data_IF_405807788138
#
_entry.id   IF_405807788138
#
_cell.length_a   1.000
_cell.length_b   1.000
_cell.length_c   1.000
_cell.angle_alpha   90.00
_cell.angle_beta   90.00
_cell.angle_gamma   90.00
#
_symmetry.space_group_name_H-M   'P 1'
#
loop_
_entity.id
_entity.type
_entity.pdbx_description
1 polymer ?
#
# COMPACT_ATOMS: atom_id res chain seq x y z
N UNK A 1 -29.84 -3.97 -16.26
CA UNK A 1 -29.00 -3.79 -15.49
C UNK A 1 -28.96 -2.26 -15.62
N UNK A 2 -29.05 -1.40 -14.31
CA UNK A 2 -28.94 0.10 -14.26
C UNK A 2 -27.06 0.51 -14.79
N UNK A 3 -27.15 1.10 -15.77
CA UNK A 3 -25.83 1.55 -15.79
C UNK A 3 -25.14 1.93 -14.86
N UNK A 4 -24.67 1.82 -14.02
CA UNK A 4 -24.54 2.68 -12.86
C UNK A 4 -23.83 4.07 -13.78
N UNK A 5 -23.89 4.91 -12.27
CA UNK A 5 -23.61 6.90 -12.68
C UNK A 5 -21.88 6.98 -12.57
N UNK A 6 -21.48 8.13 -12.91
CA UNK A 6 -20.16 8.52 -12.80
C UNK A 6 -20.36 9.60 -11.79
N UNK A 7 -20.10 9.87 -10.53
CA UNK A 7 -20.26 11.21 -9.98
C UNK A 7 -19.74 12.66 -10.16
N UNK A 8 -19.59 13.45 -10.86
CA UNK A 8 -18.34 14.65 -11.15
C UNK A 8 -18.56 15.60 -9.97
N UNK A 9 -17.77 15.90 -9.00
CA UNK A 9 -17.76 16.61 -8.16
C UNK A 9 -16.74 18.07 -8.50
N UNK A 10 -17.14 19.09 -9.49
CA UNK A 10 -16.16 19.88 -10.23
C UNK A 10 -16.94 21.60 -9.93
N UNK A 11 -15.29 22.44 -9.32
CA UNK A 11 -16.30 23.61 -9.57
C UNK A 11 -16.12 23.93 -11.39
N UNK A 12 -15.94 23.51 -11.79
CA UNK A 12 -15.37 23.63 -13.78
C UNK A 12 -14.26 24.45 -14.15
N UNK A 13 -13.21 24.30 -13.38
CA UNK A 13 -12.34 25.56 -13.10
C UNK A 13 -11.24 24.91 -14.43
N UNK A 14 -11.29 23.98 -14.96
CA UNK A 14 -10.22 23.48 -15.95
C UNK A 14 -10.64 23.13 -17.04
N UNK A 15 -12.33 23.41 -16.97
CA UNK A 15 -13.00 23.26 -17.88
C UNK A 15 -12.83 21.96 -18.86
N UNK A 16 -13.09 20.75 -18.13
CA UNK A 16 -12.89 19.49 -18.93
C UNK A 16 -14.55 19.20 -19.32
N UNK A 17 -14.60 18.48 -20.56
CA UNK A 17 -15.64 18.52 -21.12
C UNK A 17 -16.45 17.39 -21.02
N UNK A 18 -16.35 16.67 -19.14
CA UNK A 18 -16.64 15.42 -19.04
C UNK A 18 -18.25 14.47 -19.78
N UNK A 19 -19.29 15.34 -20.19
CA UNK A 19 -20.00 14.78 -20.60
C UNK A 19 -20.08 14.46 -22.14
N UNK A 20 -19.18 14.69 -23.09
CA UNK A 20 -18.25 14.42 -24.26
C UNK A 20 -17.40 13.39 -24.10
N UNK A 21 -17.03 12.79 -23.42
CA UNK A 21 -15.56 12.60 -22.85
C UNK A 21 -16.17 11.04 -22.22
N UNK A 22 -17.43 11.37 -21.30
CA UNK A 22 -18.14 10.00 -20.50
C UNK A 22 -19.17 9.43 -21.33
N UNK A 23 -19.23 9.35 -22.59
CA UNK A 23 -20.38 8.88 -22.95
C UNK A 23 -21.66 7.97 -22.82
N UNK A 24 -20.21 6.57 -22.42
CA UNK A 24 -21.34 4.98 -21.85
C UNK A 24 -21.92 5.46 -20.59
N UNK A 25 -21.28 6.20 -20.03
CA UNK A 25 -22.09 5.73 -18.38
C UNK A 25 -22.87 7.31 -18.12
N UNK A 26 -24.46 7.23 -17.73
CA UNK A 26 -24.65 8.65 -16.87
C UNK A 26 -24.10 9.23 -16.01
N UNK A 27 -23.43 11.02 -16.18
CA UNK A 27 -22.94 11.68 -15.55
C UNK A 27 -23.63 12.41 -14.84
N UNK A 28 -23.49 12.05 -13.44
CA UNK A 28 -24.29 13.60 -12.13
C UNK A 28 -22.89 14.61 -12.02
N UNK A 29 -23.92 15.73 -12.23
CA UNK A 29 -22.66 16.90 -11.79
C UNK A 29 -22.82 17.64 -10.29
N UNK A 30 -22.02 17.28 -9.64
CA UNK A 30 -22.25 18.50 -8.25
C UNK A 30 -20.66 19.36 -8.03
N UNK A 31 -21.87 20.52 -7.01
CA UNK A 31 -20.83 21.60 -6.51
C UNK A 31 -20.67 22.56 -7.42
N UNK A 32 -21.54 23.49 -7.50
CA UNK A 32 -21.83 24.88 -7.82
C UNK A 32 -21.45 25.90 -6.39
N UNK A 33 -20.30 25.97 -5.76
CA UNK A 33 -21.02 27.12 -4.70
C UNK A 33 -21.38 28.58 -4.59
N UNK A 34 -21.66 28.63 -6.16
CA UNK A 34 -22.11 30.01 -5.94
C UNK A 34 -24.21 30.16 -5.52
N UNK A 35 -24.24 29.25 -5.02
CA UNK A 35 -26.16 29.16 -5.37
C UNK A 35 -26.70 29.63 -3.69
N UNK A 36 -25.73 28.95 -2.70
CA UNK A 36 -26.18 28.55 -1.12
C UNK A 36 -25.62 29.61 -0.30
N UNK A 37 -26.13 29.80 0.69
CA UNK A 37 -25.54 30.38 1.57
C UNK A 37 -25.06 29.43 3.07
N UNK A 38 -24.86 28.38 2.85
CA UNK A 38 -24.55 27.32 3.61
C UNK A 38 -22.70 27.28 3.00
N UNK A 39 -21.94 26.80 3.91
CA UNK A 39 -20.97 26.36 3.98
C UNK A 39 -20.26 25.50 3.22
N UNK A 40 -19.31 25.35 2.20
CA UNK A 40 -18.76 24.47 1.46
C UNK A 40 -18.94 22.99 1.89
N UNK A 41 -18.31 22.74 3.38
CA UNK A 41 -18.67 21.44 3.50
C UNK A 41 -20.55 21.28 3.59
N UNK A 42 -21.22 21.77 3.91
CA UNK A 42 -22.74 21.80 3.84
C UNK A 42 -23.73 21.12 2.94
N UNK A 43 -22.68 21.96 1.89
CA UNK A 43 -23.48 21.98 0.24
C UNK A 43 -22.46 20.60 -0.17
N UNK A 44 -21.81 20.25 -0.26
CA UNK A 44 -21.16 18.76 0.07
C UNK A 44 -21.75 18.24 0.27
N UNK A 45 -21.83 17.81 1.72
CA UNK A 45 -22.85 16.66 2.15
C UNK A 45 -23.88 16.38 1.63
N UNK A 46 -24.79 17.53 1.42
CA UNK A 46 -26.13 17.16 0.83
C UNK A 46 -25.95 16.88 -0.34
N UNK A 47 -25.18 17.15 -1.51
CA UNK A 47 -25.06 16.52 -2.60
C UNK A 47 -24.45 14.71 -2.81
N UNK A 48 -23.71 14.75 -1.98
CA UNK A 48 -23.39 13.53 -1.92
C UNK A 48 -24.11 12.33 -1.14
N UNK A 49 -25.03 12.98 -0.24
CA UNK A 49 -26.08 12.34 -0.18
C UNK A 49 -27.43 11.88 -0.95
N UNK A 50 -27.19 12.95 -1.90
CA UNK A 50 -27.77 13.08 -3.15
C UNK A 50 -27.40 11.70 -4.40
N UNK A 51 -26.01 12.13 -4.23
CA UNK A 51 -25.49 10.81 -5.12
C UNK A 51 -25.71 9.47 -4.39
N UNK A 52 -26.15 9.30 -3.46
CA UNK A 52 -26.39 8.16 -3.21
C UNK A 52 -27.49 7.27 -3.47
N UNK A 53 -28.48 8.29 -3.94
CA UNK A 53 -29.92 8.13 -4.65
C UNK A 53 -29.68 7.00 -5.68
N UNK A 54 -28.46 6.81 -6.09
CA UNK A 54 -27.76 6.35 -7.33
C UNK A 54 -27.32 5.11 -6.78
N UNK A 55 -26.88 4.51 -7.94
CA UNK A 55 -25.47 3.03 -8.18
C UNK A 55 -24.84 3.91 -8.99
N UNK A 56 -23.61 4.56 -7.51
CA UNK A 56 -22.39 5.03 -8.09
C UNK A 56 -21.28 4.23 -8.57
N UNK A 57 -20.40 4.50 -9.68
CA UNK A 57 -19.39 3.39 -10.04
C UNK A 57 -18.30 4.01 -9.52
N UNK A 58 -18.36 5.61 -9.87
CA UNK A 58 -16.73 6.23 -9.83
C UNK A 58 -17.24 7.55 -9.13
N UNK A 59 -16.56 7.74 -8.04
CA UNK A 59 -16.30 9.46 -8.05
C UNK A 59 -15.00 10.52 -8.74
N UNK A 60 -15.51 11.60 -9.57
CA UNK A 60 -14.52 12.04 -10.07
C UNK A 60 -14.65 13.34 -8.83
N UNK A 61 -12.93 14.40 -8.65
CA UNK A 61 -13.19 15.18 -8.04
C UNK A 61 -12.29 15.60 -8.94
N UNK A 62 -12.71 17.08 -9.07
CA UNK A 62 -11.90 18.12 -9.95
C UNK A 62 -12.21 19.15 -9.25
N UNK A 63 -11.68 19.71 -8.40
CA UNK A 63 -11.58 21.05 -8.02
C UNK A 63 -9.68 21.62 -8.09
N UNK A 64 -10.33 23.17 -8.13
CA UNK A 64 -8.70 23.84 -8.33
C UNK A 64 -8.11 23.54 -7.05
N UNK A 65 -8.48 23.94 -5.49
CA UNK A 65 -7.78 23.95 -4.73
C UNK A 65 -7.72 22.56 -3.98
N UNK A 66 -6.30 22.35 -3.63
CA UNK A 66 -6.14 20.94 -3.21
C UNK A 66 -7.14 20.36 -1.74
N UNK A 67 -7.47 21.88 -1.08
CA UNK A 67 -8.08 21.60 0.33
C UNK A 67 -9.58 20.83 -0.27
N UNK A 68 -10.21 21.63 -0.91
CA UNK A 68 -11.60 21.40 -1.35
C UNK A 68 -11.41 19.75 -1.98
N UNK A 69 -10.39 19.33 -3.13
CA UNK A 69 -10.19 17.91 -3.41
C UNK A 69 -10.22 17.27 -2.01
N UNK A 70 -9.50 17.47 -1.02
CA UNK A 70 -9.65 16.62 -0.05
C UNK A 70 -10.51 16.53 1.18
N UNK A 71 -11.21 17.72 1.06
CA UNK A 71 -12.25 17.34 1.72
C UNK A 71 -13.40 17.10 1.05
N UNK A 72 -14.04 16.86 -0.26
CA UNK A 72 -14.61 15.90 -1.03
C UNK A 72 -14.18 14.75 -0.73
N UNK A 73 -13.41 14.25 -0.98
CA UNK A 73 -12.74 13.30 -0.93
C UNK A 73 -13.08 12.38 0.22
N UNK A 74 -12.71 13.19 1.49
CA UNK A 74 -12.84 12.45 2.82
C UNK A 74 -14.00 12.46 3.25
N UNK A 75 -15.09 13.34 2.45
CA UNK A 75 -16.81 13.20 3.03
C UNK A 75 -17.12 12.16 2.20
N UNK A 76 -17.08 12.42 1.13
CA UNK A 76 -17.24 10.58 0.18
C UNK A 76 -16.69 9.45 0.91
N UNK A 77 -15.75 9.52 1.58
CA UNK A 77 -15.51 8.06 2.28
C UNK A 77 -15.62 8.25 3.68
N UNK A 78 -16.46 9.01 4.15
CA UNK A 78 -17.12 9.30 5.30
C UNK A 78 -18.23 8.49 5.39
N UNK A 79 -18.76 8.36 4.03
CA UNK A 79 -20.10 8.12 3.68
C UNK A 79 -20.19 6.74 3.01
N UNK A 80 -18.44 6.13 2.41
CA UNK A 80 -18.56 4.96 1.74
C UNK A 80 -17.24 5.26 1.35
N UNK A 81 -16.20 4.38 2.31
CA UNK A 81 -15.32 4.27 2.82
C UNK A 81 -14.52 3.05 1.83
N UNK A 82 -15.48 2.25 0.98
CA UNK A 82 -14.60 1.68 -0.45
C UNK A 82 -14.70 2.47 -1.72
N UNK A 83 -15.30 3.67 -1.76
CA UNK A 83 -15.71 4.39 -2.70
C UNK A 83 -14.71 4.20 -3.99
N UNK A 84 -14.32 4.40 -5.26
CA UNK A 84 -13.70 4.71 -6.56
C UNK A 84 -13.71 5.83 -6.19
N UNK A 85 -12.50 6.71 -5.82
CA UNK A 85 -12.08 8.11 -6.40
C UNK A 85 -11.25 8.39 -7.34
N UNK A 86 -11.63 9.20 -8.56
CA UNK A 86 -10.36 9.65 -9.52
C UNK A 86 -9.93 10.90 -9.00
N UNK A 87 -9.25 11.46 -8.71
CA UNK A 87 -8.35 13.08 -8.72
C UNK A 87 -8.05 13.56 -9.70
N UNK A 88 -8.56 14.99 -10.16
CA UNK A 88 -7.84 15.64 -11.25
C UNK A 88 -7.27 16.24 -10.76
N UNK A 89 -5.67 16.04 -11.31
CA UNK A 89 -4.44 16.84 -11.08
C UNK A 89 -4.09 17.79 -11.59
N UNK A 90 -3.77 18.81 -11.63
CA UNK A 90 -2.44 19.49 -12.27
C UNK A 90 -1.41 19.15 -13.20
N UNK A 91 -0.53 19.04 -13.82
CA UNK A 91 0.74 18.14 -14.43
C UNK A 91 1.59 18.56 -13.19
N UNK A 92 1.75 18.93 -12.23
CA UNK A 92 2.85 19.55 -11.30
C UNK A 92 3.19 17.80 -10.84
N UNK A 93 4.54 17.66 -10.72
CA UNK A 93 5.05 16.69 -9.68
C UNK A 93 5.09 16.77 -8.17
N UNK A 94 4.36 15.79 -7.66
CA UNK A 94 4.07 16.12 -6.29
C UNK A 94 5.62 16.04 -6.06
N UNK A 95 6.42 16.72 -5.45
CA UNK A 95 7.46 16.05 -4.70
C UNK A 95 7.48 16.28 -3.59
N UNK A 96 7.95 15.21 -2.62
CA UNK A 96 8.10 14.86 -1.18
C UNK A 96 6.64 15.32 -0.31
N UNK A 97 5.59 15.71 -0.73
CA UNK A 97 4.27 15.74 -0.01
C UNK A 97 3.31 15.50 -0.99
N UNK A 98 2.76 13.70 -0.48
CA UNK A 98 1.72 13.31 -1.00
C UNK A 98 0.75 13.69 -0.26
N UNK A 99 -0.07 14.42 -0.75
CA UNK A 99 -1.05 14.93 -0.13
C UNK A 99 -2.38 14.37 0.83
N UNK A 100 -2.60 12.94 -0.48
CA UNK A 100 -3.82 12.33 -0.32
C UNK A 100 -3.65 11.23 0.48
N UNK A 101 -2.20 11.30 1.65
CA UNK A 101 -1.95 10.65 2.68
C UNK A 101 -3.14 10.46 3.57
N UNK A 102 -3.30 11.87 3.32
CA UNK A 102 -5.04 12.13 4.66
C UNK A 102 -6.21 11.31 4.19
N UNK A 103 -6.36 11.35 3.18
CA UNK A 103 -7.66 10.54 2.74
C UNK A 103 -7.66 8.92 3.35
N UNK A 104 -9.07 9.14 3.65
CA UNK A 104 -10.06 7.95 4.77
C UNK A 104 -9.90 6.90 3.93
N UNK A 105 -10.37 5.77 4.18
CA UNK A 105 -10.61 4.36 3.66
C UNK A 105 -9.96 3.58 2.73
N UNK A 106 -10.28 2.93 2.09
CA UNK A 106 -9.90 1.46 1.68
C UNK A 106 -10.05 1.13 0.72
N UNK A 107 -11.06 1.81 -0.63
CA UNK A 107 -11.49 1.82 -1.84
C UNK A 107 -9.99 2.58 -2.61
N UNK A 108 -10.36 2.12 -4.36
CA UNK A 108 -8.91 2.60 -4.87
C UNK A 108 -9.50 4.06 -5.18
N UNK A 109 -7.99 5.01 -4.36
CA UNK A 109 -8.15 6.60 -4.64
C UNK A 109 -6.91 6.44 -6.31
N UNK A 110 -7.48 6.82 -6.94
CA UNK A 110 -5.96 7.13 -8.78
C UNK A 110 -6.32 8.76 -8.59
N UNK A 111 -4.90 8.96 -9.28
CA UNK A 111 -4.89 10.52 -9.56
C UNK A 111 -4.32 10.87 -10.67
N UNK A 112 -5.21 11.37 -11.77
CA UNK A 112 -4.87 11.67 -12.91
C UNK A 112 -4.44 13.15 -13.46
N UNK A 113 -4.10 13.39 -14.43
CA UNK A 113 -3.66 14.18 -14.73
C UNK A 113 -4.22 14.88 -16.11
N UNK A 114 -4.77 15.81 -16.37
CA UNK A 114 -6.02 15.43 -17.83
C UNK A 114 -4.81 16.63 -18.91
N UNK A 115 -4.75 15.54 -20.20
CA UNK A 115 -4.23 16.47 -20.79
C UNK A 115 -5.21 16.61 -22.19
N UNK A 116 -5.46 18.38 -22.74
CA UNK A 116 -6.35 18.53 -23.89
C UNK A 116 -6.09 17.85 -24.98
N UNK A 117 -4.65 17.93 -25.20
CA UNK A 117 -4.30 17.13 -26.04
C UNK A 117 -4.84 15.15 -26.43
N UNK A 118 -4.78 14.59 -24.97
CA UNK A 118 -4.84 13.54 -25.24
C UNK A 118 -6.16 13.15 -24.43
N UNK A 119 -7.42 13.78 -24.81
CA UNK A 119 -8.78 13.45 -23.94
C UNK A 119 -9.14 12.13 -23.85
N UNK A 120 -9.07 11.24 -24.94
CA UNK A 120 -9.52 9.81 -24.55
C UNK A 120 -8.67 9.05 -23.26
N UNK A 121 -7.54 9.56 -23.03
CA UNK A 121 -6.59 8.91 -21.94
C UNK A 121 -7.62 9.13 -20.56
N UNK A 122 -8.48 9.98 -20.47
CA UNK A 122 -9.49 10.21 -19.24
C UNK A 122 -10.28 9.44 -19.12
N UNK A 123 -11.05 8.57 -20.25
CA UNK A 123 -11.77 7.97 -20.76
C UNK A 123 -11.35 6.35 -20.16
N UNK A 124 -10.29 6.14 -20.87
CA UNK A 124 -8.96 5.15 -20.70
C UNK A 124 -9.22 4.81 -19.27
N UNK A 125 -8.44 5.50 -18.48
CA UNK A 125 -8.71 5.92 -17.38
C UNK A 125 -9.93 5.15 -16.49
N UNK A 126 -10.66 6.09 -16.71
CA UNK A 126 -12.43 5.83 -15.97
C UNK A 126 -12.73 4.37 -16.31
N UNK A 127 -12.19 3.67 -17.30
CA UNK A 127 -12.76 2.34 -18.01
C UNK A 127 -12.05 1.34 -16.94
N UNK A 128 -10.69 1.74 -17.09
CA UNK A 128 -9.29 0.90 -15.94
C UNK A 128 -10.14 0.90 -14.52
N UNK A 129 -10.95 1.91 -13.94
CA UNK A 129 -11.25 1.78 -12.59
C UNK A 129 -12.69 0.93 -12.48
N UNK A 130 -13.61 1.49 -13.45
CA UNK A 130 -14.87 0.45 -13.16
C UNK A 130 -14.89 -0.93 -13.88
N UNK A 131 -13.71 -1.23 -14.57
CA UNK A 131 -13.40 -2.47 -15.45
C UNK A 131 -12.06 -3.08 -14.83
N UNK A 132 -11.87 -3.48 -14.08
CA UNK A 132 -10.68 -3.70 -13.73
C UNK A 132 -10.00 -4.84 -14.24
N UNK A 133 -11.32 -5.92 -14.93
CA UNK A 133 -11.21 -7.06 -15.74
C UNK A 133 -10.76 -6.89 -17.31
N UNK A 134 -10.96 -5.84 -17.32
CA UNK A 134 -10.38 -5.31 -19.70
C UNK A 134 -9.44 -4.24 -19.06
N UNK A 135 -8.03 -5.01 -18.85
CA UNK A 135 -6.86 -3.84 -18.72
C UNK A 135 -6.42 -3.56 -19.79
N UNK A 136 -6.28 -2.24 -20.44
CA UNK A 136 -4.99 -1.49 -21.07
C UNK A 136 -3.90 -1.59 -20.67
N UNK A 137 -3.58 -1.60 -19.37
CA UNK A 137 -2.23 -1.68 -18.59
C UNK A 137 -2.45 -2.26 -17.53
N UNK A 138 -1.57 -3.65 -16.92
CA UNK A 138 -2.18 -4.25 -15.91
C UNK A 138 -0.58 -3.90 -14.74
N UNK A 139 -0.86 -3.29 -14.03
CA UNK A 139 -0.24 -3.83 -12.57
C UNK A 139 -0.25 -4.66 -12.02
N UNK A 140 0.61 -5.90 -12.07
CA UNK A 140 0.44 -6.88 -10.94
C UNK A 140 0.94 -6.37 -9.73
N UNK A 141 0.05 -7.45 -8.77
CA UNK A 141 0.86 -6.92 -7.51
C UNK A 141 0.92 -8.67 -6.68
N UNK A 142 1.84 -8.75 -5.84
CA UNK A 142 2.06 -9.70 -5.08
C UNK A 142 2.30 -9.44 -3.69
N UNK A 143 1.33 -9.59 -2.62
CA UNK A 143 1.79 -9.85 -1.59
C UNK A 143 2.51 -10.60 -1.14
N UNK A 144 3.62 -10.37 -0.32
CA UNK A 144 4.08 -11.82 -0.01
C UNK A 144 4.28 -11.40 1.71
N UNK A 145 3.87 -12.35 2.16
CA UNK A 145 2.71 -12.90 3.57
C UNK A 145 4.07 -13.59 4.06
N UNK A 146 5.17 -13.10 5.43
CA UNK A 146 5.84 -13.88 6.08
C UNK A 146 5.01 -14.43 7.33
N UNK A 147 5.01 -16.40 7.53
CA UNK A 147 4.57 -16.88 8.53
C UNK A 147 5.66 -17.83 8.90
N UNK A 148 5.51 -17.29 10.73
CA UNK A 148 6.26 -18.55 11.43
C UNK A 148 5.44 -18.62 12.67
N UNK A 149 5.16 -20.05 12.85
CA UNK A 149 4.83 -20.74 14.22
C UNK A 149 3.45 -19.87 14.87
N UNK A 150 2.33 -19.42 13.93
CA UNK A 150 1.48 -18.66 14.05
C UNK A 150 0.41 -19.39 14.79
N UNK A 151 -0.04 -20.94 14.81
CA UNK A 151 -0.67 -21.42 15.02
C UNK A 151 -2.19 -20.89 15.77
N UNK A 152 -1.27 -20.27 17.47
CA UNK A 152 -2.27 -19.72 18.38
C UNK A 152 -2.60 -18.23 17.87
N UNK A 153 -2.22 -17.80 17.16
CA UNK A 153 -2.67 -16.63 16.40
C UNK A 153 -3.14 -16.48 15.18
N UNK A 154 -3.59 -17.77 14.41
CA UNK A 154 -4.16 -17.72 13.37
C UNK A 154 -5.16 -17.34 12.98
N UNK A 155 -6.15 -16.85 14.13
CA UNK A 155 -7.16 -15.67 13.88
C UNK A 155 -7.28 -14.58 13.22
N UNK A 156 -6.05 -14.47 13.37
CA UNK A 156 -5.73 -12.68 13.22
C UNK A 156 -5.21 -12.99 11.92
N UNK A 157 -4.65 -13.89 11.20
CA UNK A 157 -4.07 -14.35 9.87
C UNK A 157 -5.29 -14.39 9.31
N UNK A 158 -6.59 -15.39 9.72
CA UNK A 158 -7.93 -15.42 9.10
C UNK A 158 -8.20 -14.14 8.56
N UNK A 159 -8.95 -13.02 9.45
CA UNK A 159 -9.54 -12.11 9.59
C UNK A 159 -8.49 -11.30 8.92
N UNK A 160 -7.09 -10.62 9.25
CA UNK A 160 -6.17 -10.46 7.86
C UNK A 160 -6.54 -10.98 6.70
N UNK A 161 -6.96 -12.24 6.06
CA UNK A 161 -6.91 -12.08 4.79
C UNK A 161 -8.44 -12.30 4.25
N UNK A 162 -9.16 -12.39 4.97
CA UNK A 162 -10.55 -12.18 4.63
C UNK A 162 -10.56 -10.79 4.28
N UNK A 163 -10.14 -9.70 5.18
CA UNK A 163 -10.13 -8.60 4.56
C UNK A 163 -9.28 -7.55 3.73
N UNK A 164 -8.64 -8.50 3.77
CA UNK A 164 -7.43 -8.36 1.90
C UNK A 164 -7.74 -8.91 0.98
N UNK A 165 -8.28 -10.12 1.40
CA UNK A 165 -9.35 -10.95 -0.15
C UNK A 165 -10.39 -9.74 -0.76
N UNK A 166 -11.05 -9.54 0.20
CA UNK A 166 -12.23 -7.98 -0.20
C UNK A 166 -11.48 -7.02 -0.70
N UNK A 167 -10.40 -6.57 0.15
CA UNK A 167 -9.75 -5.63 -0.68
C UNK A 167 -9.08 -5.93 -2.18
N UNK A 168 -8.70 -6.68 -2.91
CA UNK A 168 -8.19 -7.75 -3.88
C UNK A 168 -9.11 -7.61 -4.88
N UNK A 169 -10.53 -8.27 -4.50
CA UNK A 169 -11.50 -8.92 -5.58
C UNK A 169 -12.79 -7.19 -6.04
N UNK A 170 -12.52 -6.63 -5.33
CA UNK A 170 -13.36 -4.97 -5.87
C UNK A 170 -12.46 -4.23 -6.56
N UNK A 171 -10.81 -4.19 -6.40
CA UNK A 171 -9.76 -3.17 -6.91
C UNK A 171 -8.71 -4.24 -7.70
N UNK A 172 -8.12 -4.95 -7.46
CA UNK A 172 -7.13 -5.31 -7.89
C UNK A 172 -7.38 -7.12 -8.60
N UNK A 173 -7.68 -7.08 -9.51
CA UNK A 173 -8.11 -8.50 -10.21
C UNK A 173 -6.84 -9.26 -10.58
N UNK A 174 -5.72 -8.69 -10.44
CA UNK A 174 -4.22 -8.88 -10.87
C UNK A 174 -3.40 -9.40 -9.67
N UNK A 175 -3.61 -9.12 -8.90
CA UNK A 175 -3.18 -9.78 -7.30
C UNK A 175 -3.37 -11.13 -6.89
N UNK A 176 -1.83 -11.63 -6.07
CA UNK A 176 -1.69 -12.56 -5.35
C UNK A 176 -0.85 -12.53 -4.26
N UNK A 177 -1.53 -13.47 -3.59
CA UNK A 177 -1.53 -13.82 -2.08
C UNK A 177 -0.83 -14.37 -1.96
N UNK A 178 0.84 -14.04 -1.31
CA UNK A 178 1.68 -15.49 -1.19
C UNK A 178 2.69 -15.39 0.26
N UNK A 179 1.94 -16.69 0.45
CA UNK A 179 2.63 -16.79 2.37
C UNK A 179 4.04 -17.51 1.96
N UNK A 180 4.76 -17.30 2.36
CA UNK A 180 6.19 -17.93 3.02
C UNK A 180 6.32 -18.59 4.37
N UNK A 181 5.97 -19.82 4.25
CA UNK A 181 6.53 -20.50 5.62
C UNK A 181 7.80 -20.65 6.00
N UNK A 182 8.01 -20.08 7.30
CA UNK A 182 9.56 -19.94 7.27
C UNK A 182 9.90 -21.44 8.23
N UNK A 183 9.93 -22.62 8.03
CA UNK A 183 9.87 -23.73 8.65
C UNK A 183 9.32 -23.85 9.84
N UNK A 184 8.04 -23.80 10.00
CA UNK A 184 6.49 -23.80 11.39
C UNK A 184 7.12 -25.17 11.95
N UNK A 185 7.11 -25.79 12.80
CA UNK A 185 6.98 -26.53 13.67
C UNK A 185 5.90 -27.00 14.09
N UNK A 186 4.76 -26.14 13.90
CA UNK A 186 3.30 -25.93 14.53
C UNK A 186 2.42 -26.18 13.36
N UNK A 187 1.29 -25.94 13.89
CA UNK A 187 0.06 -26.50 12.87
C UNK A 187 -0.25 -25.28 11.45
N UNK A 188 0.68 -24.43 11.93
CA UNK A 188 0.31 -23.14 10.81
C UNK A 188 0.29 -23.32 9.46
N UNK A 189 1.48 -24.35 8.99
CA UNK A 189 1.22 -24.70 7.68
C UNK A 189 -0.26 -25.58 7.31
N UNK A 190 -0.33 -26.58 8.16
CA UNK A 190 -1.91 -27.12 7.91
C UNK A 190 -3.10 -26.12 7.78
N UNK A 191 -2.88 -25.14 8.81
CA UNK A 191 -4.20 -24.27 8.56
C UNK A 191 -4.53 -23.39 7.52
N UNK A 192 -3.13 -23.20 6.85
CA UNK A 192 -3.11 -21.97 5.80
C UNK A 192 -3.56 -22.56 4.58
N UNK A 193 -2.96 -24.54 4.84
CA UNK A 193 -3.39 -24.89 3.21
C UNK A 193 -5.16 -25.54 3.55
N UNK A 194 -5.98 -25.89 5.06
CA UNK A 194 -7.33 -25.91 5.30
C UNK A 194 -7.86 -24.68 5.03
N UNK A 195 -7.03 -23.29 4.95
CA UNK A 195 -7.98 -22.18 4.33
C UNK A 195 -7.80 -21.85 2.60
N UNK A 196 -6.85 -22.36 2.18
CA UNK A 196 -6.54 -22.17 0.88
C UNK A 196 -7.62 -23.19 0.42
N UNK A 197 -7.73 -24.13 0.83
CA UNK A 197 -8.80 -25.34 0.49
C UNK A 197 -10.42 -24.99 0.17
N UNK A 198 -10.38 -24.67 1.22
CA UNK A 198 -11.60 -23.52 1.39
C UNK A 198 -12.39 -22.23 0.59
N UNK A 199 -10.62 -21.59 0.35
CA UNK A 199 -11.27 -20.28 -0.81
C UNK A 199 -11.46 -20.93 -1.77
N UNK A 200 -10.52 -22.01 -2.41
CA UNK A 200 -10.50 -22.74 -3.79
C UNK A 200 -12.10 -23.47 -4.13
N UNK A 201 -12.63 -24.13 -2.99
CA UNK A 201 -14.03 -25.07 -3.50
C UNK A 201 -14.78 -23.89 -2.93
N UNK A 202 -14.83 -22.39 -2.55
CA UNK A 202 -15.79 -21.88 -2.71
C UNK A 202 -16.23 -21.04 -3.89
N UNK A 203 -17.10 -21.43 -4.59
CA UNK A 203 -17.66 -21.17 -5.93
C UNK A 203 -18.76 -19.62 -5.65
N UNK A 204 -18.34 -19.46 -4.46
CA UNK A 204 -19.16 -18.03 -4.47
C UNK A 204 -17.86 -16.76 -4.50
N UNK A 205 -18.04 -16.14 -6.05
CA UNK A 205 -17.73 -14.77 -5.97
C UNK A 205 -17.03 -13.66 -5.11
N UNK A 206 -17.31 -13.94 -4.11
CA UNK A 206 -16.19 -13.13 -2.76
C UNK A 206 -15.43 -12.94 -2.87
N UNK A 207 -14.55 -14.81 -3.05
CA UNK A 207 -13.14 -15.07 -3.06
C UNK A 207 -12.61 -14.82 -4.25
N UNK A 208 -12.62 -14.63 -5.29
CA UNK A 208 -12.01 -13.95 -6.51
C UNK A 208 -10.65 -13.67 -6.40
N UNK A 209 -10.06 -14.20 -4.95
CA UNK A 209 -8.78 -14.16 -4.89
C UNK A 209 -7.87 -14.67 -6.11
N UNK A 210 -7.58 -14.06 -6.88
CA UNK A 210 -6.26 -14.60 -7.77
C UNK A 210 -4.74 -15.48 -6.89
N UNK A 211 -5.01 -16.32 -7.64
CA UNK A 211 -3.89 -17.46 -6.90
C UNK A 211 -3.36 -17.11 -5.43
N UNK A 212 -3.95 -17.62 -4.07
CA UNK A 212 -3.28 -18.23 -3.03
C UNK A 212 -2.24 -18.71 -2.83
N UNK A 213 -0.89 -18.86 -2.94
CA UNK A 213 -0.07 -19.66 -2.98
C UNK A 213 0.63 -20.08 -1.38
N UNK A 214 1.10 -21.09 -1.35
CA UNK A 214 2.03 -21.53 0.17
C UNK A 214 3.25 -21.65 -0.47
N UNK A 215 4.09 -21.35 -0.10
CA UNK A 215 5.47 -21.67 -0.16
C UNK A 215 6.35 -22.03 1.11
N UNK A 216 7.09 -22.66 1.24
CA UNK A 216 7.80 -23.30 2.18
C UNK A 216 9.78 -23.02 1.77
N UNK A 217 9.94 -22.70 2.88
CA UNK A 217 11.38 -22.59 2.87
C UNK A 217 11.99 -23.80 3.60
N UNK A 218 13.19 -24.44 3.52
CA UNK A 218 13.62 -25.67 3.90
C UNK A 218 14.21 -25.50 5.76
N UNK A 219 14.21 -24.41 6.01
CA UNK A 219 15.14 -23.83 7.49
C UNK A 219 14.54 -22.58 7.65
N UNK A 220 15.02 -22.53 8.94
CA UNK A 220 13.97 -20.99 9.49
C UNK A 220 15.32 -20.43 8.88
N UNK A 221 14.92 -19.47 8.43
CA UNK A 221 16.17 -18.03 7.21
C UNK A 221 15.15 -16.41 8.23
N UNK A 222 13.98 -16.50 9.19
CA UNK A 222 13.45 -15.25 9.21
C UNK A 222 12.95 -14.57 8.08
N UNK A 223 12.27 -12.88 8.50
CA UNK A 223 11.79 -12.29 7.50
C UNK A 223 12.97 -12.12 6.41
N UNK A 224 14.21 -12.07 6.88
CA UNK A 224 15.33 -12.15 5.51
C UNK A 224 14.75 -13.13 4.62
N UNK A 225 15.31 -13.93 4.52
CA UNK A 225 14.95 -15.04 3.41
C UNK A 225 13.59 -15.37 2.82
N UNK A 226 12.79 -15.00 3.46
CA UNK A 226 11.42 -14.69 3.22
C UNK A 226 11.02 -13.46 2.04
N UNK A 227 11.89 -12.89 2.52
CA UNK A 227 11.95 -11.22 1.57
C UNK A 227 12.50 -11.93 0.15
N UNK A 228 13.76 -12.61 0.23
CA UNK A 228 14.98 -12.72 -0.38
C UNK A 228 13.96 -13.54 -1.37
N UNK A 229 13.18 -15.16 -1.41
CA UNK A 229 12.20 -15.79 -1.92
C UNK A 229 11.47 -14.79 -2.40
N UNK A 230 10.38 -14.29 -1.47
CA UNK A 230 9.50 -13.63 -2.52
C UNK A 230 9.77 -12.76 -3.73
N UNK A 231 10.69 -11.77 -3.53
CA UNK A 231 11.45 -10.89 -4.75
C UNK A 231 11.90 -12.13 -5.99
N UNK A 232 12.98 -13.21 -5.67
CA UNK A 232 12.92 -13.63 -6.72
C UNK A 232 12.45 -14.85 -6.95
N UNK A 233 11.00 -15.80 -6.96
CA UNK A 233 10.34 -16.47 -7.41
C UNK A 233 8.76 -16.04 -7.75
N UNK A 234 8.67 -14.80 -6.96
CA UNK A 234 6.84 -14.39 -7.22
C UNK A 234 7.80 -13.01 -8.51
N UNK A 235 6.07 -13.38 -9.41
CA UNK A 235 6.73 -12.31 -10.55
C UNK A 235 5.52 -11.43 -10.54
N UNK A 236 5.59 -10.16 -10.08
CA UNK A 236 4.55 -9.10 -9.66
C UNK A 236 5.51 -7.65 -10.24
N UNK A 237 4.42 -6.66 -10.75
CA UNK A 237 5.44 -5.24 -10.93
C UNK A 237 5.63 -4.66 -9.54
N UNK A 238 4.90 -4.60 -8.48
CA UNK A 238 4.53 -4.21 -7.16
C UNK A 238 4.48 -5.17 -6.57
N UNK A 239 5.69 -5.51 -5.44
CA UNK A 239 5.74 -6.60 -4.23
C UNK A 239 5.34 -5.77 -2.73
N UNK A 240 4.15 -6.52 -2.23
CA UNK A 240 3.60 -6.09 -1.40
C UNK A 240 4.44 -6.76 0.02
N UNK A 241 5.08 -6.19 0.36
CA UNK A 241 5.79 -6.92 1.84
C UNK A 241 4.53 -6.44 2.94
N UNK A 242 3.89 -7.71 4.03
CA UNK A 242 3.18 -7.03 5.02
C UNK A 242 3.10 -8.45 5.95
N UNK A 243 3.49 -7.98 7.28
CA UNK A 243 2.96 -8.96 8.24
C UNK A 243 1.70 -9.48 8.21
N UNK A 244 1.30 -11.28 8.06
CA UNK A 244 0.16 -11.52 8.15
C UNK A 244 -0.98 -11.95 9.52
N UNK A 245 0.08 -11.17 10.44
CA UNK A 245 -1.39 -10.89 11.87
C UNK A 245 -1.90 -9.74 11.79
N UNK A 246 -2.58 -9.21 11.01
CA UNK A 246 -3.26 -8.09 11.00
C UNK A 246 -3.05 -7.24 11.72
N UNK A 247 -1.47 -6.98 11.73
CA UNK A 247 -1.45 -5.49 12.57
C UNK A 247 -1.06 -4.52 11.92
N UNK A 248 -1.17 -4.50 10.66
CA UNK A 248 -1.70 -2.88 9.27
C UNK A 248 -2.90 -3.28 8.84
N UNK A 249 -3.70 -1.82 9.06
CA UNK A 249 -4.50 -1.90 8.40
C UNK A 249 -5.23 -1.69 6.58
N UNK A 250 -6.03 -2.21 6.17
CA UNK A 250 -6.18 -2.50 4.92
C UNK A 250 -5.93 -0.80 4.33
N UNK A 251 -6.63 -0.07 4.65
CA UNK A 251 -6.50 1.58 4.22
C UNK A 251 -5.44 1.58 4.54
N UNK A 252 -4.22 1.38 4.97
CA UNK A 252 -2.86 1.83 5.07
C UNK A 252 -2.00 1.03 3.84
N UNK A 253 -2.83 0.31 3.60
CA UNK A 253 -1.72 -1.18 2.38
C UNK A 253 -2.41 -0.14 1.22
N UNK A 254 -3.72 0.20 1.28
CA UNK A 254 -4.17 0.74 -0.27
C UNK A 254 -3.66 2.38 -0.67
N UNK A 255 -3.16 3.01 0.64
CA UNK A 255 -3.00 4.28 0.62
C UNK A 255 -0.88 4.14 -0.02
N UNK A 256 -0.50 3.06 0.90
CA UNK A 256 0.37 2.97 0.22
C UNK A 256 0.67 2.18 -1.40
N UNK A 257 -0.04 1.31 -1.72
CA UNK A 257 -0.26 1.00 -2.99
C UNK A 257 -0.73 2.58 -4.34
N UNK A 258 -1.59 3.34 -4.08
CA UNK A 258 -1.66 4.40 -4.46
C UNK A 258 -0.15 5.05 -4.68
N UNK A 259 -0.17 5.35 -3.76
CA UNK A 259 1.57 5.99 -3.77
C UNK A 259 2.33 5.44 -4.95
N UNK A 260 2.53 4.15 -4.79
CA UNK A 260 3.54 3.56 -5.21
C UNK A 260 3.10 3.12 -6.56
N UNK A 261 1.79 2.85 -7.27
CA UNK A 261 1.38 2.80 -8.58
C UNK A 261 1.63 4.37 -9.40
N UNK A 262 1.42 5.29 -8.73
CA UNK A 262 2.37 6.12 -9.78
C UNK A 262 3.48 6.37 -10.04
N UNK A 263 4.32 5.49 -9.80
CA UNK A 263 5.87 5.35 -10.38
C UNK A 263 6.41 6.40 -10.03
N UNK A 264 6.03 7.56 -9.07
CA UNK A 264 7.29 8.34 -8.82
C UNK A 264 8.60 7.57 -7.93
N UNK A 265 8.05 6.93 -6.66
CA UNK A 265 8.52 6.19 -6.00
C UNK A 265 9.34 5.03 -6.61
N UNK A 266 10.61 5.13 -6.53
CA UNK A 266 10.78 2.90 -6.52
C UNK A 266 10.62 2.20 -5.44
N UNK A 267 10.59 2.07 -4.13
CA UNK A 267 9.90 1.75 -2.98
C UNK A 267 8.73 2.89 -1.98
N UNK A 268 8.14 1.98 -1.58
CA UNK A 268 7.50 3.28 -0.45
C UNK A 268 6.89 2.56 1.20
N UNK A 269 7.77 2.97 2.02
CA UNK A 269 7.30 2.21 3.11
C UNK A 269 6.59 2.78 3.80
N UNK A 270 6.18 2.07 5.14
CA UNK A 270 5.20 2.62 6.31
C UNK A 270 5.99 2.87 7.65
N UNK A 271 5.58 4.17 8.05
CA UNK A 271 6.62 4.44 9.21
C UNK A 271 5.65 4.51 10.48
N UNK A 272 5.89 3.58 11.39
CA UNK A 272 5.18 4.04 12.59
C UNK A 272 4.80 5.48 13.23
N UNK A 273 3.27 5.47 13.30
CA UNK A 273 3.17 6.98 13.58
C UNK A 273 3.91 7.27 15.14
N UNK A 274 4.23 7.99 15.58
CA UNK A 274 4.90 8.10 17.18
C UNK A 274 4.16 8.91 17.79
N UNK A 275 2.73 9.84 17.37
CA UNK A 275 1.49 10.40 18.11
C UNK A 275 0.46 9.49 18.01
N UNK A 276 0.22 8.17 17.69
CA UNK A 276 -0.81 7.71 17.94
C UNK A 276 -0.89 6.67 18.93
N UNK A 277 0.78 6.03 18.77
CA UNK A 277 0.97 4.79 19.82
C UNK A 277 1.08 5.02 21.33
N UNK A 278 -0.13 4.45 21.89
CA UNK A 278 -0.14 4.24 23.64
C UNK A 278 0.90 3.30 23.98
N UNK A 279 2.65 3.71 23.56
CA UNK A 279 3.44 2.27 23.93
C UNK A 279 4.16 2.73 25.29
N UNK A 280 4.72 1.93 25.85
CA UNK A 280 5.37 2.09 27.54
C UNK A 280 6.56 2.84 26.98
N UNK A 281 6.59 4.21 27.79
CA UNK A 281 8.00 5.34 27.60
C UNK A 281 9.58 4.42 27.52
N UNK A 282 9.73 3.12 27.88
CA UNK A 282 10.94 2.48 27.43
C UNK A 282 11.36 2.13 26.22
N UNK A 283 9.70 1.40 25.65
CA UNK A 283 9.84 1.16 23.62
C UNK A 283 10.15 2.38 23.32
N UNK A 284 9.13 3.65 23.30
CA UNK A 284 9.42 4.89 23.33
C UNK A 284 11.12 5.30 22.96
N UNK A 285 11.63 4.95 23.71
CA UNK A 285 13.16 5.64 24.04
C UNK A 285 14.12 4.74 23.28
N UNK A 286 13.76 2.89 23.31
CA UNK A 286 14.71 2.01 22.52
C UNK A 286 14.24 2.26 20.97
N UNK A 287 12.91 2.54 20.76
CA UNK A 287 12.78 2.63 19.08
C UNK A 287 13.44 4.24 18.67
N UNK A 288 13.19 5.20 19.58
CA UNK A 288 14.06 6.26 19.35
C UNK A 288 15.65 6.43 19.21
N UNK A 289 16.45 5.32 19.99
CA UNK A 289 17.64 5.13 19.77
C UNK A 289 18.37 4.65 19.02
N UNK A 290 17.24 3.39 18.59
CA UNK A 290 17.28 2.74 17.42
C UNK A 290 16.84 3.33 15.97
N UNK A 291 16.34 4.35 15.68
CA UNK A 291 16.15 5.16 14.71
C UNK A 291 17.58 6.32 14.34
N UNK A 292 17.93 6.65 15.06
CA UNK A 292 19.05 7.77 15.49
C UNK A 292 20.02 6.82 14.79
N UNK A 293 20.37 5.87 15.65
CA UNK A 293 21.43 4.97 14.78
C UNK A 293 21.51 4.62 13.73
N UNK A 294 20.36 4.19 13.15
CA UNK A 294 20.25 3.56 11.96
C UNK A 294 20.49 4.89 10.92
N UNK A 295 19.88 6.21 11.21
CA UNK A 295 19.80 7.24 10.44
C UNK A 295 21.05 6.95 9.14
N UNK A 296 22.10 6.77 9.29
CA UNK A 296 23.52 7.24 8.19
C UNK A 296 22.79 6.03 7.77
N UNK A 297 22.68 4.58 7.77
CA UNK A 297 22.21 4.07 6.55
C UNK A 297 20.83 4.28 6.07
N UNK A 298 19.89 4.77 6.13
CA UNK A 298 18.80 5.18 5.30
C UNK A 298 18.91 6.49 4.47
N UNK A 299 18.14 6.28 3.21
CA UNK A 299 17.82 7.59 2.54
C UNK A 299 17.51 9.00 2.90
N UNK A 300 17.79 9.81 1.87
CA UNK A 300 17.01 11.04 2.50
C UNK A 300 16.02 11.09 2.75
N UNK A 301 15.34 11.12 3.92
CA UNK A 301 13.82 11.66 4.05
C UNK A 301 13.23 10.50 4.91
N UNK A 302 13.80 9.28 5.19
CA UNK A 302 13.69 7.97 5.93
C UNK A 302 14.19 8.06 7.06
N UNK A 303 13.09 7.82 8.06
CA UNK A 303 13.64 8.05 8.98
C UNK A 303 13.52 6.83 10.19
N UNK A 304 12.19 5.63 9.38
CA UNK A 304 12.37 4.07 10.02
C UNK A 304 12.36 3.35 9.40
N UNK A 305 13.32 2.14 9.42
CA UNK A 305 13.73 0.90 8.49
C UNK A 305 12.62 -0.20 8.76
N UNK A 306 12.35 -0.07 10.00
CA UNK A 306 11.84 -1.65 10.58
C UNK A 306 10.38 -1.83 10.70
N UNK A 307 9.56 -1.07 9.12
CA UNK A 307 7.97 -1.28 9.76
C UNK A 307 7.77 -2.83 8.50
N UNK A 308 7.16 -3.44 9.40
CA UNK A 308 6.05 -4.52 8.44
C UNK A 308 5.49 -4.27 7.41
N UNK A 309 5.34 -2.87 6.89
CA UNK A 309 4.39 -2.85 5.55
C UNK A 309 5.63 -1.92 4.82
N UNK A 310 5.62 -2.89 3.65
CA UNK A 310 6.68 -1.90 2.20
C UNK A 310 6.03 -2.54 1.51
N UNK A 311 6.46 -1.86 0.00
CA UNK A 311 5.58 -1.39 -1.44
C UNK A 311 7.74 -1.24 -2.27
N UNK A 312 7.60 -2.24 -3.10
CA UNK A 312 8.59 -2.03 -3.75
C UNK A 312 8.41 -2.59 -5.46
N UNK A 313 8.94 -1.68 -6.36
CA UNK A 313 8.50 -1.18 -7.80
C UNK A 313 9.43 -3.01 -8.10
N UNK A 314 9.27 -3.79 -9.17
CA UNK A 314 9.89 -4.92 -9.61
C UNK A 314 11.03 -4.44 -10.47
N UNK A 315 10.97 -2.58 -11.32
CA UNK A 315 11.85 -2.21 -11.44
C UNK A 315 13.55 -2.40 -10.79
N UNK A 316 13.27 -2.07 -9.81
CA UNK A 316 14.62 -1.96 -8.67
C UNK A 316 14.87 -3.45 -8.19
N UNK A 317 14.10 -4.36 -7.74
CA UNK A 317 14.33 -5.69 -7.23
C UNK A 317 15.67 -6.18 -7.79
N UNK A 318 16.32 -6.34 -9.11
CA UNK A 318 17.08 -6.81 -9.29
C UNK A 318 18.53 -5.98 -9.00
N UNK A 319 18.58 -4.26 -8.39
CA UNK A 319 19.61 -3.71 -7.98
C UNK A 319 19.32 -4.05 -6.03
N UNK A 320 18.47 -4.28 -5.86
CA UNK A 320 17.98 -4.21 -4.55
C UNK A 320 18.72 -5.61 -3.91
N UNK A 321 18.28 -6.85 -4.42
CA UNK A 321 18.85 -8.47 -4.13
C UNK A 321 20.45 -8.19 -3.78
N UNK A 322 21.29 -7.94 -5.00
CA UNK A 322 23.03 -8.38 -4.38
C UNK A 322 23.34 -7.73 -3.13
N UNK A 323 22.38 -6.80 -2.86
CA UNK A 323 22.83 -6.22 -1.26
C UNK A 323 22.42 -7.18 -0.15
N UNK A 324 21.03 -7.70 -0.12
CA UNK A 324 20.39 -8.62 0.70
C UNK A 324 21.09 -9.78 1.04
N UNK A 325 20.86 -10.33 2.41
CA UNK A 325 21.41 -11.17 2.81
C UNK A 325 20.87 -12.07 3.83
N UNK A 326 20.05 -13.44 3.62
CA UNK A 326 19.83 -14.07 4.42
C UNK A 326 19.99 -14.18 6.00
N UNK A 327 21.19 -14.12 6.48
CA UNK A 327 22.04 -14.02 7.60
C UNK A 327 21.80 -12.49 8.22
N UNK A 328 21.46 -11.89 7.35
CA UNK A 328 20.52 -10.35 8.38
C UNK A 328 19.12 -11.03 9.06
N UNK A 329 18.21 -12.10 8.81
CA UNK A 329 17.46 -11.80 10.01
C UNK A 329 16.16 -11.34 10.00
N UNK A 330 15.74 -10.89 11.29
CA UNK A 330 15.18 -9.61 11.27
C UNK A 330 15.63 -7.95 10.85
N UNK A 331 16.96 -7.94 10.54
CA UNK A 331 17.40 -7.13 9.82
C UNK A 331 17.54 -6.75 8.33
N UNK A 332 16.49 -7.43 7.90
CA UNK A 332 16.72 -7.17 6.31
C UNK A 332 15.92 -5.85 5.77
N UNK A 333 15.31 -5.35 6.79
CA UNK A 333 14.42 -4.12 6.57
C UNK A 333 15.61 -3.19 6.46
N UNK A 334 17.00 -3.10 7.23
CA UNK A 334 17.93 -2.04 7.53
C UNK A 334 18.46 -2.41 5.85
N UNK A 335 19.34 -3.39 5.59
CA UNK A 335 19.60 -3.57 4.10
C UNK A 335 19.08 -3.69 3.45
N UNK A 336 18.06 -3.78 3.09
CA UNK A 336 17.13 -2.75 1.73
C UNK A 336 16.85 -1.47 1.76
N UNK A 337 16.99 -0.64 3.01
CA UNK A 337 17.20 0.90 3.07
C UNK A 337 17.96 1.13 2.80
N UNK A 338 19.54 0.32 3.25
CA UNK A 338 20.83 0.67 2.88
C UNK A 338 21.13 0.53 1.09
N UNK A 339 20.59 -0.85 0.55
CA UNK A 339 20.96 -1.12 -0.45
C UNK A 339 19.83 0.27 -1.64
N UNK A 340 18.82 0.69 -1.09
CA UNK A 340 18.12 1.64 -1.69
C UNK A 340 18.78 3.01 -1.51
N UNK A 341 19.14 3.53 -0.71
CA UNK A 341 20.43 4.64 -0.92
C UNK A 341 21.45 4.30 -1.60
N UNK A 342 22.08 3.30 -1.58
CA UNK A 342 23.14 2.76 -2.41
C UNK A 342 23.21 3.32 -3.99
N UNK A 343 22.05 2.17 -4.15
CA UNK A 343 21.72 2.70 -5.47
C UNK A 343 20.95 4.23 -5.66
N UNK A 344 20.99 5.11 -4.86
CA UNK A 344 19.96 6.54 -5.02
C UNK A 344 18.63 5.90 -5.49
N UNK A 345 17.78 5.00 -4.79
CA UNK A 345 16.96 5.05 -5.21
C UNK A 345 15.79 5.96 -4.42
N UNK A 346 14.53 6.14 -5.00
CA UNK A 346 13.54 7.09 -4.67
C UNK A 346 12.92 6.20 -3.67
N UNK A 347 12.74 6.78 -2.09
CA UNK A 347 11.87 6.32 -0.96
C UNK A 347 11.18 6.94 -0.55
N UNK A 348 9.73 6.90 -0.41
CA UNK A 348 9.07 7.45 -0.04
C UNK A 348 8.60 6.65 1.52
N UNK A 349 8.50 8.19 2.54
CA UNK A 349 8.10 7.40 3.81
C UNK A 349 6.57 7.81 4.24
N UNK A 350 5.61 6.40 4.55
CA UNK A 350 3.93 7.09 5.15
C UNK A 350 3.85 6.28 6.20
N UNK A 351 3.24 7.65 7.04
CA UNK A 351 2.94 7.20 8.07
C UNK A 351 1.86 6.36 8.27
N UNK A 352 1.84 5.02 9.13
CA UNK A 352 0.85 4.05 8.79
C UNK A 352 0.49 3.77 10.61
N UNK A 353 -0.57 3.18 11.07
CA UNK A 353 -1.16 2.61 11.75
C UNK A 353 -0.81 0.96 12.21
N UNK A 354 0.32 0.70 13.44
CA UNK A 354 0.26 -0.12 13.65
C UNK A 354 0.07 -1.03 14.68
N UNK A 355 -0.99 -2.07 14.92
CA UNK A 355 -1.54 -2.57 16.25
C UNK A 355 -0.73 -3.43 16.60
N UNK A 356 -0.10 -3.48 17.68
CA UNK A 356 0.44 -4.63 18.56
C UNK A 356 -0.53 -6.08 19.02
N UNK A 357 -0.20 -7.07 18.52
CA UNK A 357 -0.45 -8.11 19.09
C UNK A 357 0.45 -8.78 20.04
N UNK A 358 -0.49 -9.15 20.74
CA UNK A 358 0.18 -9.84 21.42
C UNK A 358 0.90 -11.32 21.19
N UNK A 359 1.63 -11.87 21.85
CA UNK A 359 2.09 -13.44 21.54
C UNK A 359 3.14 -12.88 19.97
N UNK A 360 4.48 -12.08 20.28
CA UNK A 360 5.29 -11.84 19.33
C UNK A 360 6.51 -12.94 19.70
N UNK A 361 6.45 -13.02 18.62
CA UNK A 361 8.23 -13.77 18.35
C UNK A 361 9.41 -13.87 18.82
N UNK A 362 9.57 -12.30 18.46
CA UNK A 362 10.73 -11.49 19.01
C UNK A 362 11.53 -11.43 20.11
N UNK A 363 12.60 -12.05 20.33
CA UNK A 363 13.20 -11.82 21.42
C UNK A 363 13.92 -10.24 21.41
N UNK A 364 13.82 -10.37 22.30
CA UNK A 364 14.20 -8.68 23.43
C UNK A 364 15.69 -8.60 22.55
N UNK A 365 16.36 -9.59 23.40
CA UNK A 365 18.19 -9.86 23.65
C UNK A 365 18.93 -10.14 22.49
N UNK A 366 18.53 -10.99 21.47
CA UNK A 366 19.32 -12.18 20.51
C UNK A 366 18.64 -11.10 19.53
N UNK A 367 17.56 -10.64 19.37
CA UNK A 367 17.36 -9.78 18.00
C UNK A 367 17.98 -8.62 18.18
N UNK A 368 17.85 -7.64 19.40
CA UNK A 368 18.98 -6.71 19.32
C UNK A 368 20.52 -6.70 19.19
N UNK A 369 20.76 -8.19 19.82
CA UNK A 369 22.23 -8.39 19.45
C UNK A 369 22.75 -8.66 17.80
N UNK A 370 21.72 -9.44 17.26
CA UNK A 370 21.74 -9.33 16.17
C UNK A 370 21.72 -8.62 14.84
N UNK A 371 20.52 -7.61 15.63
CA UNK A 371 20.73 -5.95 14.65
C UNK A 371 21.65 -5.52 15.02
N UNK A 372 22.44 -5.11 15.75
CA UNK A 372 23.94 -4.64 16.29
C UNK A 372 24.83 -5.51 15.36
N UNK A 373 25.45 -6.61 15.24
CA UNK A 373 26.08 -7.20 14.11
C UNK A 373 25.76 -6.94 12.97
N UNK A 374 24.87 -6.57 12.35
CA UNK A 374 24.24 -6.27 11.10
C UNK A 374 24.81 -5.08 10.25
N UNK A 375 24.49 -3.92 11.69
CA UNK A 375 25.21 -2.91 11.31
C UNK A 375 26.14 -2.41 11.79
N UNK A 376 27.75 -3.11 12.66
CA UNK A 376 28.75 -3.53 11.96
C UNK A 376 29.51 -3.79 10.95
N UNK A 377 28.38 -5.10 10.34
CA UNK A 377 28.56 -5.36 8.74
C UNK A 377 28.25 -4.47 7.62
N UNK A 378 27.23 -3.70 8.11
CA UNK A 378 26.91 -2.32 7.02
C UNK A 378 27.67 -1.57 6.91
N UNK A 379 28.49 -1.61 8.29
CA UNK A 379 29.35 -0.20 8.24
C UNK A 379 30.50 -0.37 8.02
N UNK A 380 30.90 -1.54 8.27
CA UNK A 380 32.25 -2.10 6.98
C UNK A 380 32.46 -2.36 5.93
N UNK A 381 31.10 -2.79 5.43
CA UNK A 381 31.08 -2.74 3.89
C UNK A 381 30.99 -1.44 2.92
N UNK A 382 30.65 -0.70 3.93
CA UNK A 382 30.31 1.12 3.36
C UNK A 382 31.64 1.24 3.35
N UNK A 383 32.47 0.98 4.44
CA UNK A 383 33.94 1.97 4.44
C UNK A 383 35.14 1.07 3.36
N UNK A 384 34.80 -0.21 3.04
CA UNK A 384 35.42 -0.75 1.64
C UNK A 384 35.08 -0.32 0.56
N UNK A 385 33.83 -0.11 0.50
CA UNK A 385 33.49 0.46 -1.05
C UNK A 385 34.18 2.18 -1.20
N UNK A 386 33.97 2.97 -0.01
CA UNK A 386 34.89 4.14 0.24
C UNK A 386 36.32 4.13 -0.48
N UNK A 387 37.09 3.42 -0.04
CA UNK A 387 38.29 3.07 -0.67
C UNK A 387 38.48 3.02 -1.83
N UNK A 388 39.06 3.98 -2.68
CA UNK A 388 39.27 4.39 -4.08
C UNK A 388 40.58 2.75 -4.54
N UNK A 389 39.67 1.62 -4.99
CA UNK A 389 40.69 0.69 -5.61
C UNK A 389 42.00 1.93 -6.54
N UNK A 390 43.18 1.88 -5.71
CA UNK A 390 44.31 2.65 -5.52
C UNK A 390 44.86 2.02 -7.76
#
# INVERSE_FOLDING_TARGET
MSQGHIAVFTDHSRHIPYESLISYYPVLFYTQPGRCPASFEQIASTEIQEAEEHEILLYVVDYKTREEELAIANQIRAVRPRSKILLIKEAIRLKGDFPYHTVQGDGMLRLFSYRPAYPNELFAEIQHIIHPEYPILKDTIAFILPIFNEEKRFNYVKDFLESLATFISEDYIHASINFFDDASSDRSKALLQEYRSIVMEATDTLFTVGYLEVHQVEQNTRKAGLFIEGMKNVSSDYYVFVDADNSFRIEDIARLLTIAQEGYYDIVVGTKDLTIEDRGAVRRFMSFGKRNLTRFFLPKGVTDSQTGLKIINRRVVHRLLPYLHVESGLAIDLELMYAAKKERLRVYQQPVTCIEREGSHVNLVKDSVAFLKTMVSLYQRHRKEEVPVK
#
